data_IF_990661959300
#
_entry.id   IF_990661959300
#
_cell.length_a   1.000
_cell.length_b   1.000
_cell.length_c   1.000
_cell.angle_alpha   90.00
_cell.angle_beta   90.00
_cell.angle_gamma   90.00
#
_symmetry.space_group_name_H-M   'P 1'
#
loop_
_entity.id
_entity.type
_entity.pdbx_description
1 polymer ?
#
# COMPACT_ATOMS: atom_id res chain seq x y z
N UNK A 1 -3.81 -17.63 -20.62
CA UNK A 1 -4.16 -16.53 -19.99
C UNK A 1 -3.59 -15.29 -20.43
N UNK A 2 -4.21 -14.12 -20.10
CA UNK A 2 -3.73 -13.17 -20.68
C UNK A 2 -3.07 -12.43 -18.96
N UNK A 3 -2.12 -11.62 -19.53
CA UNK A 3 -1.27 -10.51 -18.41
C UNK A 3 -2.40 -9.63 -17.43
N UNK A 4 -3.94 -9.54 -18.09
CA UNK A 4 -4.50 -9.13 -17.53
C UNK A 4 -5.37 -9.62 -16.94
N UNK A 5 -5.79 -10.77 -17.32
CA UNK A 5 -6.39 -12.11 -16.22
C UNK A 5 -5.23 -12.78 -15.22
N UNK A 6 -4.35 -12.51 -15.34
CA UNK A 6 -3.02 -12.76 -13.99
C UNK A 6 -3.53 -11.32 -12.76
N UNK A 7 -3.27 -10.12 -13.76
CA UNK A 7 -3.32 -9.28 -12.64
C UNK A 7 -4.89 -9.16 -11.68
N UNK A 8 -6.11 -9.48 -12.69
CA UNK A 8 -7.09 -9.73 -11.85
C UNK A 8 -6.97 -10.66 -10.65
N UNK A 9 -6.39 -11.80 -11.07
CA UNK A 9 -6.09 -12.65 -9.77
C UNK A 9 -5.63 -12.26 -9.13
N UNK A 10 -4.14 -11.39 -9.05
CA UNK A 10 -3.49 -10.85 -7.85
C UNK A 10 -4.63 -9.42 -7.36
N UNK A 11 -5.58 -9.19 -8.23
CA UNK A 11 -6.18 -8.22 -7.24
C UNK A 11 -7.52 -8.85 -6.04
N UNK A 12 -7.71 -10.00 -6.77
CA UNK A 12 -8.58 -10.80 -6.05
C UNK A 12 -7.64 -11.31 -4.61
N UNK A 13 -6.58 -12.04 -4.88
CA UNK A 13 -6.06 -12.44 -3.92
C UNK A 13 -5.35 -11.66 -3.00
N UNK A 14 -4.94 -10.49 -3.30
CA UNK A 14 -4.80 -9.06 -2.22
C UNK A 14 -6.30 -9.10 -1.70
N UNK A 15 -7.02 -8.79 -1.71
CA UNK A 15 -8.37 -8.68 -1.37
C UNK A 15 -8.64 -9.28 0.10
N UNK A 16 -8.73 -10.84 -0.51
CA UNK A 16 -9.30 -12.27 0.51
C UNK A 16 -7.75 -11.59 1.24
N UNK A 17 -6.16 -12.19 1.31
CA UNK A 17 -5.58 -11.63 2.15
C UNK A 17 -5.68 -10.82 3.42
N UNK A 18 -5.76 -9.13 2.77
CA UNK A 18 -6.56 -8.24 3.12
C UNK A 18 -7.72 -8.41 4.08
N UNK A 19 -8.67 -9.11 3.80
CA UNK A 19 -9.60 -9.15 4.80
C UNK A 19 -9.44 -10.17 5.98
N UNK A 20 -8.87 -11.34 6.09
CA UNK A 20 -8.45 -11.97 6.81
C UNK A 20 -7.09 -11.69 7.33
N UNK A 21 -6.17 -10.56 7.16
CA UNK A 21 -5.41 -9.83 8.12
C UNK A 21 -6.30 -9.47 9.53
N UNK A 22 -6.93 -8.38 8.23
CA UNK A 22 -8.01 -7.45 9.79
C UNK A 22 -8.89 -8.24 10.28
N UNK A 23 -9.47 -9.34 9.64
CA UNK A 23 -10.47 -10.33 10.81
C UNK A 23 -9.36 -10.67 11.70
N UNK A 24 -7.84 -11.46 11.56
CA UNK A 24 -7.28 -11.91 12.70
C UNK A 24 -6.95 -10.77 13.22
N UNK A 25 -6.68 -9.44 13.11
CA UNK A 25 -6.08 -8.26 13.93
C UNK A 25 -7.61 -7.91 14.95
N UNK A 26 -8.37 -7.92 14.41
CA UNK A 26 -9.59 -8.44 15.32
C UNK A 26 -9.94 -9.21 15.94
N UNK A 27 -9.72 -10.58 16.02
CA UNK A 27 -9.96 -11.40 17.28
C UNK A 27 -8.63 -11.56 18.00
N UNK A 28 -7.59 -10.92 17.41
CA UNK A 28 -6.50 -10.81 18.21
C UNK A 28 -6.47 -10.73 19.74
N UNK A 29 -7.41 -9.72 19.97
CA UNK A 29 -7.86 -9.28 21.71
C UNK A 29 -8.93 -10.58 22.00
N UNK A 30 -9.85 -11.39 21.39
CA UNK A 30 -10.72 -12.50 22.17
C UNK A 30 -9.46 -13.52 22.63
N UNK A 31 -8.17 -14.03 21.95
CA UNK A 31 -7.52 -15.13 22.06
C UNK A 31 -6.97 -15.30 23.12
N UNK A 32 -6.74 -16.58 23.74
CA UNK A 32 -5.69 -16.61 25.08
C UNK A 32 -3.93 -16.38 24.66
N UNK A 33 -3.64 -16.09 25.45
CA UNK A 33 -1.90 -15.54 25.32
C UNK A 33 -0.97 -16.55 24.50
N UNK A 34 -1.29 -18.11 24.86
CA UNK A 34 -0.36 -19.03 24.09
C UNK A 34 -1.01 -18.92 22.64
N UNK A 35 -1.91 -18.34 22.28
CA UNK A 35 -3.16 -18.31 21.12
C UNK A 35 -2.50 -17.18 20.10
N UNK A 36 -2.49 -16.21 20.88
CA UNK A 36 -2.06 -14.47 20.71
C UNK A 36 -0.98 -14.68 19.89
N UNK A 37 0.39 -15.29 20.60
CA UNK A 37 1.54 -15.16 20.25
C UNK A 37 1.72 -15.91 18.37
N UNK A 38 0.92 -17.57 18.36
CA UNK A 38 0.62 -18.21 17.13
C UNK A 38 0.13 -17.32 16.44
N UNK A 39 -1.27 -16.29 16.31
CA UNK A 39 -1.74 -15.05 15.39
C UNK A 39 -1.04 -14.01 15.56
N UNK A 40 -0.04 -13.71 15.91
CA UNK A 40 0.62 -12.51 15.77
C UNK A 40 1.49 -13.24 14.67
N UNK A 41 2.37 -14.31 14.97
CA UNK A 41 3.48 -14.98 13.79
C UNK A 41 2.84 -15.25 12.64
N UNK A 42 1.79 -15.83 12.38
CA UNK A 42 0.72 -16.36 11.35
C UNK A 42 0.66 -14.43 10.63
N UNK A 43 0.12 -13.49 11.22
CA UNK A 43 -0.45 -12.30 10.87
C UNK A 43 0.98 -11.67 10.01
N UNK A 44 2.17 -11.69 10.80
CA UNK A 44 3.20 -11.04 10.34
C UNK A 44 3.46 -11.64 8.76
N UNK A 45 3.07 -13.54 8.72
CA UNK A 45 3.58 -14.12 7.62
C UNK A 45 2.73 -13.81 6.66
N UNK A 46 1.56 -13.83 6.80
CA UNK A 46 0.36 -12.80 5.92
C UNK A 46 0.93 -11.34 5.39
N UNK A 47 1.21 -10.52 6.18
CA UNK A 47 1.48 -9.56 5.66
C UNK A 47 3.06 -9.30 4.69
N UNK A 48 3.76 -10.21 5.21
CA UNK A 48 4.56 -10.89 3.84
C UNK A 48 4.49 -11.58 2.86
N UNK A 49 3.24 -12.10 2.58
CA UNK A 49 2.93 -13.02 1.47
C UNK A 49 1.94 -11.48 0.82
N UNK A 50 1.34 -10.89 0.95
CA UNK A 50 0.61 -9.76 0.74
C UNK A 50 1.76 -8.56 -0.44
N UNK A 51 2.86 -8.55 0.61
CA UNK A 51 4.39 -7.86 0.27
C UNK A 51 4.88 -8.47 -0.91
N UNK A 52 4.54 -9.59 -0.76
CA UNK A 52 5.53 -10.61 -2.19
C UNK A 52 4.76 -10.39 -3.20
N UNK A 53 2.88 -10.25 -3.21
CA UNK A 53 1.98 -10.27 -4.57
C UNK A 53 2.07 -8.75 -4.65
N UNK A 54 2.39 -8.07 -4.23
CA UNK A 54 2.57 -6.38 -4.70
C UNK A 54 3.34 -6.49 -5.58
N UNK A 55 4.92 -7.03 -5.19
CA UNK A 55 5.70 -6.84 -5.84
C UNK A 55 5.81 -7.46 -7.25
N UNK A 56 5.30 -9.13 -7.18
CA UNK A 56 4.43 -9.72 -8.33
C UNK A 56 3.85 -8.71 -9.26
N UNK A 57 3.03 -8.18 -8.92
CA UNK A 57 2.10 -7.60 -9.29
C UNK A 57 2.33 -5.97 -9.92
N UNK A 58 3.84 -5.50 -9.26
CA UNK A 58 4.35 -4.50 -9.89
C UNK A 58 5.22 -4.89 -11.24
N UNK A 59 5.46 -6.08 -11.21
CA UNK A 59 6.22 -6.52 -12.25
C UNK A 59 5.76 -7.02 -13.54
N UNK A 60 4.49 -7.53 -13.38
CA UNK A 60 3.41 -7.58 -14.15
C UNK A 60 3.03 -6.70 -14.67
N UNK A 61 2.44 -5.59 -13.82
CA UNK A 61 2.53 -4.41 -14.92
C UNK A 61 3.14 -3.69 -15.28
N UNK A 62 4.75 -3.58 -15.14
CA UNK A 62 5.76 -3.29 -16.18
C UNK A 62 6.08 -4.07 -17.52
N UNK A 63 5.18 -5.06 -17.11
CA UNK A 63 4.97 -5.98 -18.71
C UNK A 63 4.23 -5.34 -19.61
N UNK A 64 3.23 -4.42 -19.36
CA UNK A 64 2.28 -3.59 -20.21
C UNK A 64 3.20 -2.88 -20.46
N UNK A 65 2.28 -2.58 -21.79
CA UNK A 65 2.55 -1.33 -22.96
C UNK A 65 2.66 0.19 -22.31
N UNK A 66 3.74 0.49 -22.67
CA UNK A 66 3.81 1.49 -21.52
C UNK A 66 2.67 2.94 -22.37
N UNK A 67 2.10 3.53 -21.54
CA UNK A 67 0.85 4.93 -21.65
C UNK A 67 -0.44 3.72 -21.97
N UNK A 68 -0.25 2.70 -21.93
CA UNK A 68 -1.85 1.93 -21.82
C UNK A 68 -2.62 2.53 -20.70
N UNK A 69 -4.27 2.70 -20.86
CA UNK A 69 -4.79 2.80 -19.83
C UNK A 69 -5.19 1.81 -18.84
N UNK A 70 -5.03 0.64 -19.29
CA UNK A 70 -4.49 -0.66 -18.10
C UNK A 70 -3.17 -0.69 -17.53
N UNK A 71 -2.42 0.21 -17.62
CA UNK A 71 -1.06 -0.07 -17.37
C UNK A 71 -1.35 1.12 -15.77
N UNK A 72 -1.82 2.33 -16.23
CA UNK A 72 -1.97 3.61 -15.64
C UNK A 72 -3.21 3.37 -14.28
N UNK A 73 -4.00 2.21 -14.70
CA UNK A 73 -5.27 2.12 -13.56
C UNK A 73 -4.47 0.61 -12.79
N UNK A 74 -3.63 -0.33 -13.23
CA UNK A 74 -3.02 -1.38 -12.36
C UNK A 74 -1.76 0.12 -11.66
N UNK A 75 -1.28 0.24 -11.90
CA UNK A 75 0.09 1.64 -11.24
C UNK A 75 -0.81 2.24 -9.93
N UNK A 76 -1.95 2.50 -10.67
CA UNK A 76 -2.75 3.75 -9.78
C UNK A 76 -3.13 2.10 -8.44
N UNK A 77 -3.97 1.65 -8.61
CA UNK A 77 -4.34 -0.07 -7.88
C UNK A 77 -3.09 -0.41 -6.72
N UNK A 78 -2.05 -0.58 -7.37
CA UNK A 78 -0.56 -0.93 -6.49
C UNK A 78 -0.17 0.10 -5.84
N UNK A 79 0.07 1.36 -5.78
CA UNK A 79 0.14 2.54 -5.06
C UNK A 79 -1.10 2.80 -4.17
N UNK A 80 -2.26 2.31 -4.21
CA UNK A 80 -3.50 2.26 -2.94
C UNK A 80 -3.11 1.47 -2.28
N UNK A 81 -2.98 0.34 -2.73
CA UNK A 81 -2.47 -1.51 -2.14
C UNK A 81 -1.84 -1.09 -1.03
N UNK A 82 -0.37 -0.76 -1.88
CA UNK A 82 0.72 -0.42 -0.28
C UNK A 82 0.35 0.60 0.49
N UNK A 83 -0.43 1.62 0.34
CA UNK A 83 -0.56 2.32 1.32
C UNK A 83 -1.55 1.88 2.49
N UNK A 84 -2.67 1.01 2.00
CA UNK A 84 -3.34 -0.20 2.80
C UNK A 84 -2.53 -1.03 3.48
N UNK A 85 -1.78 -1.51 2.80
CA UNK A 85 -0.59 -2.58 3.59
C UNK A 85 0.07 -1.59 4.43
N UNK A 86 0.66 -0.30 4.61
CA UNK A 86 1.33 0.13 5.69
C UNK A 86 0.23 0.61 6.78
N UNK A 87 -0.96 1.21 6.16
CA UNK A 87 -2.21 0.94 7.49
C UNK A 87 -2.46 -0.39 8.31
N UNK A 88 -2.81 -1.42 7.46
CA UNK A 88 -2.46 -2.85 8.28
C UNK A 88 -1.25 -2.96 9.10
N UNK A 89 -0.28 -2.95 8.91
CA UNK A 89 0.90 -2.96 9.34
C UNK A 89 0.79 -2.04 10.93
N UNK A 90 0.54 -0.70 10.68
CA UNK A 90 0.10 0.27 11.82
C UNK A 90 -0.70 -0.60 13.06
N UNK A 91 -2.35 -0.66 12.41
CA UNK A 91 -3.00 -1.48 12.97
C UNK A 91 -2.62 -2.82 13.62
N UNK A 92 -1.83 -3.84 13.05
CA UNK A 92 -1.40 -4.74 13.62
C UNK A 92 -0.41 -3.88 15.25
N UNK A 93 0.92 -3.28 14.61
CA UNK A 93 1.47 -2.82 15.47
C UNK A 93 0.51 -2.30 16.99
N UNK A 94 -0.29 -1.88 16.73
CA UNK A 94 -0.91 -0.81 17.51
C UNK A 94 -2.19 -1.85 18.13
N UNK A 95 -2.33 -3.74 17.93
CA UNK A 95 -3.16 -4.31 18.20
C UNK A 95 -2.04 -5.00 19.13
N UNK A 96 -0.84 -5.11 18.70
CA UNK A 96 0.06 -6.31 19.59
C UNK A 96 0.53 -5.09 20.68
N UNK A 97 0.85 -3.84 20.50
CA UNK A 97 1.42 -2.76 22.07
C UNK A 97 0.10 -2.85 22.95
N UNK A 98 -1.46 -2.66 22.34
CA UNK A 98 -2.40 -2.43 23.73
C UNK A 98 -2.15 -3.95 24.31
N UNK A 99 -2.03 -5.14 23.81
CA UNK A 99 -2.41 -6.29 24.30
C UNK A 99 -0.96 -6.93 25.66
N UNK A 100 0.31 -5.89 24.98
CA UNK A 100 1.61 -5.91 25.86
C UNK A 100 0.90 -5.35 27.01
N UNK A 101 0.57 -4.14 27.06
CA UNK A 101 0.25 -3.37 28.12
C UNK A 101 -0.85 -3.69 28.91
N UNK A 102 -1.86 -4.43 28.26
CA UNK A 102 -2.88 -5.16 29.23
C UNK A 102 -2.19 -6.45 30.17
N UNK A 103 -1.20 -7.07 29.45
CA UNK A 103 -0.50 -8.16 29.96
C UNK A 103 0.04 -7.65 31.63
N UNK A 104 1.00 -6.63 31.01
CA UNK A 104 1.61 -5.87 32.15
C UNK A 104 0.90 -5.09 33.10
N UNK A 105 -0.41 -5.01 33.03
CA UNK A 105 -1.63 -4.45 34.16
C UNK A 105 -1.90 -5.46 34.80
N UNK A 106 -2.01 -6.46 34.66
CA UNK A 106 -2.52 -7.82 35.02
C UNK A 106 -1.72 -8.35 36.22
N UNK A 107 -0.23 -8.68 35.62
CA UNK A 107 0.69 -8.93 36.64
C UNK A 107 0.87 -7.53 37.98
N UNK A 108 0.59 -6.54 37.76
CA UNK A 108 0.73 -5.36 38.64
C UNK A 108 -0.53 -5.65 40.12
N UNK A 109 -2.03 -6.09 38.81
CA UNK A 109 -3.21 -6.39 39.83
C UNK A 109 -2.93 -7.35 40.68
N UNK A 110 -2.75 -8.76 40.47
CA UNK A 110 -1.97 -9.94 40.88
C UNK A 110 -1.28 -9.71 41.62
N UNK A 111 0.21 -9.24 41.89
CA UNK A 111 0.71 -8.75 42.92
C UNK A 111 0.10 -7.84 43.96
N UNK A 112 -0.66 -7.36 43.91
CA UNK A 112 -1.64 -6.45 45.36
C UNK A 112 -2.51 -7.31 45.58
N UNK A 113 -2.58 -8.69 45.92
CA UNK A 113 -3.80 -9.12 46.44
C UNK A 113 -3.04 -10.25 47.75
N UNK A 114 -2.06 -10.53 47.29
CA UNK A 114 -1.24 -11.91 48.27
C UNK A 114 -0.24 -10.40 49.43
N UNK A 115 -0.82 -10.56 50.22
CA UNK A 115 0.03 -9.99 51.29
C UNK A 115 -0.35 -10.94 52.49
N UNK A 116 0.82 -11.96 52.32
CA UNK A 116 0.86 -12.87 53.95
C UNK A 116 2.27 -12.69 54.13
N UNK A 117 2.94 -12.51 55.15
CA UNK A 117 4.07 -11.45 55.54
C UNK A 117 5.36 -12.01 56.21
N UNK A 118 5.21 -13.59 56.29
CA UNK A 118 6.40 -14.11 56.27
C UNK A 118 7.34 -15.06 55.70
N UNK A 119 7.02 -15.66 54.10
CA UNK A 119 7.72 -16.09 53.24
C UNK A 119 8.66 -14.75 53.02
N UNK A 120 8.81 -13.90 52.37
CA UNK A 120 9.40 -12.91 52.10
C UNK A 120 10.84 -12.85 51.95
N UNK A 121 11.63 -13.15 53.04
CA UNK A 121 12.81 -13.10 53.00
C UNK A 121 13.20 -14.46 52.64
N UNK A 122 13.09 -15.31 51.48
CA UNK A 122 13.62 -16.75 51.22
C UNK A 122 13.21 -16.41 49.87
N UNK A 123 11.96 -16.09 49.62
CA UNK A 123 11.37 -15.18 48.12
C UNK A 123 12.05 -14.21 47.26
N UNK A 124 12.61 -12.92 48.31
CA UNK A 124 13.45 -12.10 47.57
C UNK A 124 14.33 -12.29 46.97
N UNK A 125 15.24 -13.46 47.35
CA UNK A 125 16.64 -13.54 46.64
C UNK A 125 16.48 -14.16 45.76
N UNK A 126 16.21 -15.29 45.56
CA UNK A 126 15.80 -15.94 44.29
C UNK A 126 14.60 -14.90 43.37
N UNK A 127 13.99 -14.24 43.63
CA UNK A 127 12.98 -13.05 42.63
C UNK A 127 14.22 -12.22 42.54
N UNK A 128 15.05 -11.74 43.05
CA UNK A 128 16.34 -10.73 42.95
C UNK A 128 16.86 -11.09 41.46
N UNK A 129 17.11 -12.23 41.46
CA UNK A 129 17.98 -12.84 40.52
C UNK A 129 17.48 -13.16 39.19
N UNK A 130 16.30 -13.36 39.26
CA UNK A 130 15.18 -13.57 38.13
C UNK A 130 15.00 -11.81 37.97
N UNK A 131 14.30 -11.32 38.26
CA UNK A 131 14.26 -9.61 38.19
C UNK A 131 15.27 -9.20 37.30
N UNK A 132 16.92 -9.40 38.01
CA UNK A 132 18.16 -8.96 37.40
C UNK A 132 18.09 -9.56 36.02
N UNK A 133 18.14 -10.69 35.88
CA UNK A 133 18.15 -11.56 34.61
C UNK A 133 16.88 -10.98 33.28
N UNK A 134 15.86 -10.57 33.97
CA UNK A 134 14.51 -10.23 33.35
C UNK A 134 14.57 -8.54 32.83
N UNK A 135 15.73 -7.68 33.89
CA UNK A 135 15.91 -6.77 33.80
C UNK A 135 17.33 -6.21 32.79
N UNK A 136 17.85 -7.38 32.69
CA UNK A 136 19.24 -7.54 31.40
C UNK A 136 18.76 -7.39 29.97
N UNK A 137 17.99 -8.49 30.18
CA UNK A 137 16.93 -9.07 28.74
C UNK A 137 16.11 -7.46 28.29
N UNK A 138 15.51 -7.08 29.24
CA UNK A 138 14.67 -5.80 29.19
C UNK A 138 15.34 -4.33 28.24
N UNK A 139 16.55 -4.26 29.14
CA UNK A 139 17.35 -3.45 28.36
C UNK A 139 18.14 -3.70 27.30
N UNK A 140 18.90 -5.52 27.21
CA UNK A 140 18.84 -5.60 25.52
C UNK A 140 18.05 -5.20 24.43
N UNK A 141 16.64 -5.83 25.02
CA UNK A 141 15.49 -5.33 23.99
C UNK A 141 15.21 -4.30 23.55
N UNK A 142 15.39 -3.47 24.84
CA UNK A 142 15.40 -1.99 24.74
C UNK A 142 16.41 -1.28 23.41
N UNK A 143 17.74 -1.59 23.78
CA UNK A 143 18.78 -1.01 23.28
C UNK A 143 18.60 -1.75 21.54
N UNK A 144 18.09 -2.93 21.08
CA UNK A 144 18.18 -3.45 20.13
C UNK A 144 16.77 -2.60 19.63
N UNK A 145 15.94 -2.07 20.14
CA UNK A 145 14.76 -1.37 19.85
C UNK A 145 15.10 0.64 19.47
N UNK A 146 15.69 0.85 20.51
CA UNK A 146 16.78 2.20 20.25
C UNK A 146 17.41 2.09 18.86
N UNK A 147 17.72 1.20 18.39
CA UNK A 147 19.00 0.50 17.07
C UNK A 147 18.25 0.83 15.90
N UNK A 148 16.99 -0.28 16.04
CA UNK A 148 15.98 -0.02 14.71
C UNK A 148 15.23 1.60 14.77
N UNK A 149 15.12 2.17 16.19
CA UNK A 149 14.31 3.17 16.24
C UNK A 149 15.41 4.55 15.21
N UNK A 150 16.27 4.55 15.88
CA UNK A 150 17.50 5.41 15.31
C UNK A 150 17.63 5.50 13.91
N UNK A 151 17.57 3.97 13.33
CA UNK A 151 17.68 3.31 11.11
C UNK A 151 16.59 3.79 11.03
N UNK A 152 14.98 3.90 11.65
CA UNK A 152 13.70 4.20 11.17
C UNK A 152 13.83 5.85 11.10
N UNK A 153 14.55 6.47 11.64
CA UNK A 153 14.51 8.08 12.05
C UNK A 153 15.11 8.75 10.83
N UNK A 154 16.91 8.03 10.76
CA UNK A 154 16.89 8.28 9.74
C UNK A 154 16.63 7.38 8.07
N UNK A 155 15.75 6.73 8.27
CA UNK A 155 15.22 6.51 6.68
C UNK A 155 14.14 7.15 6.92
N UNK A 156 13.04 7.83 7.84
CA UNK A 156 12.27 8.60 7.54
C UNK A 156 12.90 10.35 6.98
N UNK A 157 13.93 10.44 7.45
CA UNK A 157 14.34 11.70 7.02
C UNK A 157 15.17 11.59 5.37
N UNK A 158 15.65 10.34 5.09
CA UNK A 158 15.84 9.92 3.67
C UNK A 158 15.05 9.77 2.83
N UNK A 159 13.77 9.85 3.27
CA UNK A 159 12.61 9.76 2.78
C UNK A 159 12.10 10.57 2.32
N UNK A 160 12.08 12.02 3.34
CA UNK A 160 11.76 13.32 3.42
C UNK A 160 12.67 14.12 2.20
N UNK A 161 13.50 13.33 1.95
CA UNK A 161 14.18 14.30 0.69
C UNK A 161 14.08 13.96 -0.04
N UNK A 162 13.73 12.36 -0.60
CA UNK A 162 13.63 11.94 -1.52
C UNK A 162 12.08 12.33 -2.03
N UNK A 163 10.67 12.38 -0.81
CA UNK A 163 9.48 13.17 -1.48
C UNK A 163 9.52 14.46 -1.84
N UNK A 164 10.84 15.40 -0.91
CA UNK A 164 11.14 16.73 -1.66
C UNK A 164 11.49 16.57 -3.04
N UNK A 165 12.33 16.00 -3.70
CA UNK A 165 12.81 15.65 -4.55
C UNK A 165 11.75 15.51 -5.97
N UNK A 166 10.84 14.05 -5.10
CA UNK A 166 9.91 14.00 -6.12
C UNK A 166 8.60 15.20 -6.22
N UNK A 167 7.99 16.17 -5.16
CA UNK A 167 7.80 16.94 -5.71
C UNK A 167 7.95 18.20 -6.20
N UNK A 168 9.36 18.34 -6.51
CA UNK A 168 9.74 19.59 -7.02
C UNK A 168 9.50 18.99 -8.49
N UNK A 169 9.78 17.30 -8.78
CA UNK A 169 9.92 16.84 -10.47
C UNK A 169 7.86 16.85 -10.59
N UNK A 170 7.26 17.03 -9.58
CA UNK A 170 5.82 17.15 -10.39
C UNK A 170 5.30 18.54 -10.61
N UNK A 171 6.12 19.22 -9.41
CA UNK A 171 6.05 20.68 -9.93
C UNK A 171 6.29 21.36 -11.64
N UNK A 172 7.22 20.53 -12.11
CA UNK A 172 7.95 20.78 -13.36
C UNK A 172 7.22 19.77 -14.08
N UNK A 173 6.72 18.34 -13.96
CA UNK A 173 5.64 17.81 -14.66
C UNK A 173 4.31 18.47 -14.87
N UNK A 174 3.92 19.00 -13.97
CA UNK A 174 2.49 20.04 -14.58
C UNK A 174 2.55 21.14 -15.46
N UNK A 175 3.91 21.66 -15.51
CA UNK A 175 4.55 22.72 -16.49
C UNK A 175 4.37 21.59 -17.54
N UNK A 176 4.98 20.75 -17.69
CA UNK A 176 5.20 19.98 -19.43
C UNK A 176 3.36 19.20 -19.42
N UNK A 177 2.60 19.23 -18.92
CA UNK A 177 1.20 18.58 -18.80
C UNK A 177 0.54 19.50 -19.39
N UNK A 178 1.00 21.32 -18.99
CA UNK A 178 0.05 22.10 -19.70
C UNK A 178 0.80 22.42 -21.39
N UNK A 179 1.26 21.47 -21.47
CA UNK A 179 1.68 21.91 -23.31
C UNK A 179 1.33 20.65 -24.39
N UNK A 180 1.09 19.32 -23.52
CA UNK A 180 0.54 17.95 -24.30
C UNK A 180 -0.73 18.52 -24.62
N UNK A 181 -1.61 19.28 -24.12
CA UNK A 181 -3.10 19.26 -24.82
C UNK A 181 -3.21 20.58 -26.01
N UNK A 182 -1.72 21.08 -26.04
CA UNK A 182 -2.04 21.71 -27.43
C UNK A 182 -1.42 21.19 -28.27
N UNK A 183 -1.07 19.86 -28.34
CA UNK A 183 -0.65 18.91 -29.88
C UNK A 183 -1.42 17.83 -30.14
N UNK A 184 -2.88 17.29 -28.65
CA UNK A 184 -3.48 16.73 -29.41
C UNK A 184 -4.69 17.40 -30.11
N UNK A 185 -4.81 18.96 -29.80
CA UNK A 185 -5.85 19.53 -30.61
C UNK A 185 -5.46 19.96 -32.13
N UNK A 186 -4.27 19.91 -32.12
CA UNK A 186 -3.96 20.09 -33.52
C UNK A 186 -4.04 18.94 -34.00
N UNK A 187 -3.68 17.62 -34.09
CA UNK A 187 -3.96 16.17 -35.00
C UNK A 187 -5.54 16.14 -35.10
N UNK A 188 -6.58 16.41 -33.84
CA UNK A 188 -8.09 16.13 -34.11
C UNK A 188 -8.75 17.03 -35.29
N UNK A 189 -7.96 18.77 -35.51
CA UNK A 189 -8.37 19.51 -36.26
C UNK A 189 -7.89 19.12 -37.81
N UNK A 190 -7.17 18.90 -37.50
CA UNK A 190 -6.65 17.87 -38.75
C UNK A 190 -7.59 17.27 -39.58
N UNK A 191 -8.24 16.10 -38.63
CA UNK A 191 -9.23 15.26 -39.26
C UNK A 191 -10.69 15.77 -39.58
N UNK A 192 -11.12 16.58 -38.67
CA UNK A 192 -12.30 17.05 -38.65
C UNK A 192 -12.04 18.53 -40.45
N UNK A 193 -10.61 19.00 -40.47
CA UNK A 193 -10.87 19.43 -41.87
C UNK A 193 -11.07 18.70 -43.38
N UNK A 194 -9.97 18.10 -43.12
CA UNK A 194 -10.28 16.69 -44.59
C UNK A 194 -11.63 16.26 -44.26
N UNK A 195 -12.12 15.71 -44.06
CA UNK A 195 -13.54 15.47 -43.81
C UNK A 195 -14.46 16.24 -44.34
N UNK A 196 -14.32 17.59 -43.92
CA UNK A 196 -15.23 18.51 -44.49
C UNK A 196 -14.93 19.13 -45.80
N UNK A 197 -13.73 19.09 -46.15
CA UNK A 197 -13.41 19.36 -47.68
C UNK A 197 -14.10 17.91 -48.36
N UNK A 198 -13.92 16.87 -48.35
CA UNK A 198 -14.23 15.87 -48.96
C UNK A 198 -15.64 15.92 -49.29
N UNK A 199 -16.44 16.27 -48.31
CA UNK A 199 -17.86 16.52 -48.31
C UNK A 199 -18.45 17.82 -49.01
N UNK A 200 -17.39 18.84 -49.28
CA UNK A 200 -17.59 20.11 -50.06
C UNK A 200 -17.50 19.40 -52.06
N UNK A 201 -16.48 19.08 -51.99
CA UNK A 201 -15.95 18.62 -53.19
C UNK A 201 -16.86 17.24 -53.75
N UNK A 202 -17.88 16.51 -52.63
CA UNK A 202 -18.60 15.64 -53.15
C UNK A 202 -20.03 16.48 -53.66
N UNK A 203 -20.34 17.51 -52.73
CA UNK A 203 -21.60 18.34 -53.20
C UNK A 203 -21.19 18.83 -54.33
N UNK A 204 -20.36 19.72 -54.94
CA UNK A 204 -20.05 20.73 -56.08
C UNK A 204 -19.99 19.25 -57.19
N UNK A 205 -19.22 18.36 -57.27
CA UNK A 205 -19.44 17.23 -58.00
C UNK A 205 -20.54 16.75 -58.45
N UNK A 206 -21.94 17.13 -57.21
CA UNK A 206 -23.12 16.59 -57.57
C UNK A 206 -23.91 17.23 -58.18
N UNK A 207 -23.43 18.87 -57.89
CA UNK A 207 -24.19 19.90 -58.77
C UNK A 207 -23.92 19.90 -60.03
N UNK A 208 -22.89 19.68 -60.18
CA UNK A 208 -22.11 19.90 -61.96
C UNK A 208 -23.12 18.20 -62.54
N UNK A 209 -23.27 17.40 -62.34
CA UNK A 209 -23.59 16.44 -62.74
C UNK A 209 -25.10 16.40 -63.35
N UNK A 210 -25.90 17.23 -61.97
CA UNK A 210 -27.46 17.66 -62.38
C UNK A 210 -27.52 19.04 -63.15
N UNK A 211 -26.56 19.77 -63.24
CA UNK A 211 -26.64 21.19 -64.26
C UNK A 211 -26.45 20.09 -65.56
N UNK A 212 -25.12 19.59 -65.75
CA UNK A 212 -25.10 18.66 -66.94
C UNK A 212 -26.61 18.21 -67.34
N UNK A 213 -27.22 17.30 -66.68
CA UNK A 213 -28.14 16.53 -66.94
C UNK A 213 -29.26 17.36 -67.24
N UNK A 214 -29.48 18.25 -66.90
CA UNK A 214 -30.60 19.18 -67.09
C UNK A 214 -30.11 19.43 -68.51
N UNK A 215 -29.05 20.14 -68.72
CA UNK A 215 -28.64 21.10 -70.25
C UNK A 215 -28.31 20.17 -71.40
N UNK A 216 -27.95 18.62 -71.04
CA UNK A 216 -27.91 17.69 -71.66
C UNK A 216 -29.41 16.41 -72.35
N UNK A 217 -30.82 17.24 -71.73
CA UNK A 217 -31.80 16.93 -71.51
C UNK A 217 -32.63 17.85 -72.27
#
# INVERSE_FOLDING_TARGET
>A
MTTVDLLQEFEQNYSVSTADITAKIGQLQSLLPSERTTAINEIRRLLSEVEDLLEQMELSVRELEVGSTERNRYENSVRSFRTDRKNLENEFKKAVQRLQRASDRDELFEDGLSVDQEDQLIANTERLERTSRKIQDAYRVTVETEDIGNTVLENLSSQRETLHRARDRLRVGDAELSSSNRLLGVMIQRVIQNRLILLVVAVVMMFFLLVFMYRAL
#
